data_IF_248443896325
#
_entry.id   IF_248443896325
#
_cell.length_a   1.000
_cell.length_b   1.000
_cell.length_c   1.000
_cell.angle_alpha   90.00
_cell.angle_beta   90.00
_cell.angle_gamma   90.00
#
_symmetry.space_group_name_H-M   'P 1'
#
loop_
_entity.id
_entity.type
_entity.pdbx_description
1 polymer ?
#
# COMPACT_ATOMS: atom_id res chain seq x y z
N UNK A 1 6.13 -9.95 -1.02
CA UNK A 1 6.76 -10.57 -2.63
C UNK A 1 6.54 -9.18 -3.36
N UNK A 2 5.09 -8.04 -3.59
CA UNK A 2 5.94 -6.97 -4.45
C UNK A 2 6.45 -6.03 -3.99
N UNK A 3 7.33 -6.14 -2.62
CA UNK A 3 8.64 -5.15 -2.65
C UNK A 3 9.65 -5.73 -3.20
N UNK A 4 10.00 -7.17 -3.50
CA UNK A 4 10.73 -8.05 -4.49
C UNK A 4 10.66 -7.97 -5.46
N UNK A 5 9.22 -7.61 -6.58
CA UNK A 5 9.32 -7.75 -7.42
C UNK A 5 9.42 -6.26 -8.22
N UNK A 6 9.55 -5.48 -7.02
CA UNK A 6 10.00 -3.44 -7.16
C UNK A 6 11.38 -3.86 -7.32
N UNK A 7 12.20 -4.61 -7.16
CA UNK A 7 13.84 -4.58 -7.30
C UNK A 7 14.15 -3.51 -6.35
N UNK A 8 13.95 -3.44 -4.75
CA UNK A 8 14.42 -2.00 -4.17
C UNK A 8 15.64 -2.20 -3.86
N UNK A 9 16.44 -1.12 -4.38
CA UNK A 9 17.92 -0.92 -3.81
C UNK A 9 17.77 0.26 -2.48
N UNK A 10 18.55 -0.42 -1.95
CA UNK A 10 18.82 0.39 -0.90
C UNK A 10 18.55 2.41 -0.70
N UNK A 11 17.80 3.07 -0.28
CA UNK A 11 18.14 4.70 -0.06
C UNK A 11 17.00 4.74 -1.25
N UNK A 12 16.84 3.96 -2.03
CA UNK A 12 15.17 4.57 -2.75
C UNK A 12 14.28 5.57 -2.25
N UNK A 13 13.82 6.35 -3.30
CA UNK A 13 12.59 7.26 -2.57
C UNK A 13 10.97 6.58 -3.09
N UNK A 14 10.20 6.06 -2.21
CA UNK A 14 9.22 5.50 -2.39
C UNK A 14 8.05 6.04 -2.82
N UNK A 15 6.65 5.92 -3.32
CA UNK A 15 5.32 6.24 -2.57
C UNK A 15 4.62 4.61 -3.21
N UNK A 16 4.07 5.07 -1.91
CA UNK A 16 2.44 4.11 -1.59
C UNK A 16 1.33 4.42 -1.64
N UNK A 17 0.58 4.19 -2.83
CA UNK A 17 -0.99 4.28 -3.10
C UNK A 17 -2.00 3.69 -2.20
N UNK A 18 -2.39 4.26 -1.59
CA UNK A 18 -3.72 3.64 -0.95
C UNK A 18 -2.82 3.14 0.67
N UNK A 19 -3.54 3.44 1.97
CA UNK A 19 -3.29 2.83 2.97
C UNK A 19 -4.21 1.69 3.60
N UNK A 20 -4.62 1.13 2.86
CA UNK A 20 -5.44 -0.13 3.11
C UNK A 20 -4.45 -1.28 3.54
N UNK A 21 -4.45 -2.76 4.19
CA UNK A 21 -4.38 -3.78 4.64
C UNK A 21 -2.81 -3.90 4.12
N UNK A 22 -2.91 -3.84 2.40
CA UNK A 22 -1.83 -3.84 2.17
C UNK A 22 -0.86 -2.59 1.88
N UNK A 23 -1.62 -1.64 1.51
CA UNK A 23 -0.61 -0.91 1.34
C UNK A 23 0.59 -0.41 3.16
N UNK A 24 -0.41 -0.38 3.60
CA UNK A 24 0.61 -0.59 5.27
C UNK A 24 1.49 -1.61 5.66
N UNK A 25 1.36 -2.57 4.61
CA UNK A 25 2.44 -3.86 4.62
C UNK A 25 3.78 -3.72 3.66
N UNK A 26 3.31 -3.11 3.05
CA UNK A 26 3.95 -2.79 1.77
C UNK A 26 4.77 -1.37 2.35
N UNK A 27 4.67 -0.25 3.01
CA UNK A 27 5.38 0.88 3.93
C UNK A 27 5.98 0.55 4.80
N UNK A 28 6.13 -0.83 6.41
CA UNK A 28 6.51 -1.18 6.91
C UNK A 28 7.91 -2.10 6.14
N UNK A 29 7.53 -3.10 5.51
CA UNK A 29 8.60 -3.94 4.69
C UNK A 29 9.89 -3.19 3.60
N UNK A 30 9.47 -1.90 2.72
CA UNK A 30 10.27 -0.68 2.80
C UNK A 30 10.92 -0.17 3.89
N UNK A 31 10.63 0.22 4.40
CA UNK A 31 11.43 0.49 5.53
C UNK A 31 12.04 -0.19 6.47
N UNK A 32 11.62 -1.84 6.40
CA UNK A 32 12.70 -2.93 6.76
C UNK A 32 13.86 -2.91 5.64
N UNK A 33 13.27 -2.80 4.35
CA UNK A 33 14.45 -2.97 3.36
C UNK A 33 15.64 -1.78 3.12
N UNK A 34 15.21 -1.24 3.72
CA UNK A 34 16.15 0.34 3.56
C UNK A 34 15.50 1.37 2.37
N UNK A 35 14.31 1.44 2.28
CA UNK A 35 13.92 2.52 1.51
C UNK A 35 14.03 3.84 2.69
N UNK A 36 14.94 4.93 1.22
CA UNK A 36 15.57 6.06 2.10
C UNK A 36 14.35 7.08 2.45
N UNK A 37 13.16 7.09 1.85
CA UNK A 37 12.07 7.95 1.76
C UNK A 37 11.06 7.23 1.25
N UNK A 38 9.81 7.26 2.04
CA UNK A 38 8.09 6.56 1.79
C UNK A 38 7.32 7.97 1.99
N UNK A 39 6.93 8.04 0.79
CA UNK A 39 5.29 8.64 0.92
C UNK A 39 4.23 7.85 0.57
N UNK A 40 3.05 8.50 1.72
CA UNK A 40 1.33 7.43 1.17
C UNK A 40 0.81 8.34 0.78
N UNK A 41 0.07 7.92 -0.01
CA UNK A 41 -1.10 8.39 -0.54
C UNK A 41 -2.73 8.06 -0.25
N UNK A 42 -3.10 8.75 0.70
CA UNK A 42 -4.86 7.82 1.03
C UNK A 42 -5.80 8.75 1.27
N UNK A 43 -7.40 8.89 0.64
CA UNK A 43 -8.30 9.86 1.14
C UNK A 43 -8.63 9.78 2.63
N UNK A 44 -8.66 8.51 3.60
CA UNK A 44 -8.63 8.66 4.54
C UNK A 44 -8.26 9.07 6.09
N UNK A 45 -8.24 10.15 6.88
CA UNK A 45 -7.94 10.28 7.58
C UNK A 45 -7.42 9.32 8.36
N UNK A 46 -8.00 8.87 9.13
CA UNK A 46 -7.52 7.34 9.92
C UNK A 46 -6.74 6.48 9.46
N UNK A 47 -6.52 6.33 8.32
CA UNK A 47 -5.55 5.30 7.58
C UNK A 47 -4.44 5.91 7.44
N UNK A 48 -4.43 7.44 7.28
CA UNK A 48 -3.80 8.19 7.09
C UNK A 48 -2.13 7.67 8.42
N UNK A 49 -3.26 8.53 9.50
CA UNK A 49 -2.58 8.27 10.99
C UNK A 49 -1.86 7.18 11.40
N UNK A 50 -2.57 5.87 10.50
CA UNK A 50 -1.88 4.52 10.88
C UNK A 50 -0.64 4.97 9.53
N UNK A 51 -0.56 5.45 8.88
CA UNK A 51 0.51 5.48 7.99
C UNK A 51 1.71 6.34 8.36
N UNK A 52 1.58 7.34 9.12
CA UNK A 52 2.39 8.21 9.67
C UNK A 52 2.79 7.49 11.01
N UNK A 53 1.63 6.65 11.95
CA UNK A 53 2.33 5.87 13.06
C UNK A 53 3.23 4.69 12.72
N UNK A 54 3.45 4.31 11.74
CA UNK A 54 3.85 2.94 11.17
C UNK A 54 5.22 3.63 10.25
N UNK A 55 5.73 4.68 10.08
CA UNK A 55 6.93 5.30 10.00
C UNK A 55 6.76 5.77 8.39
N UNK A 56 6.02 6.65 7.69
CA UNK A 56 5.66 7.11 6.43
C UNK A 56 6.64 8.24 6.79
N UNK A 57 7.18 9.08 5.84
CA UNK A 57 7.84 9.96 5.90
C UNK A 57 7.45 11.41 5.39
N UNK A 58 6.41 10.91 4.69
CA UNK A 58 5.18 11.77 3.91
C UNK A 58 3.60 11.23 3.57
N UNK A 59 2.52 12.07 4.53
CA UNK A 59 1.20 11.10 4.43
C UNK A 59 0.22 12.31 3.45
N UNK A 60 0.04 12.21 2.33
CA UNK A 60 -0.93 12.77 1.55
C UNK A 60 -2.55 12.59 1.41
N UNK A 61 -3.46 13.58 1.40
CA UNK A 61 -4.60 13.79 1.28
C UNK A 61 -4.93 13.44 0.14
N UNK A 62 -4.98 12.76 -1.05
CA UNK A 62 -5.41 13.67 -2.66
C UNK A 62 -6.99 14.09 -2.88
N UNK A 63 -7.55 14.76 -1.71
CA UNK A 63 -8.68 15.60 -1.77
C UNK A 63 -8.46 17.20 -1.32
N UNK A 64 -6.97 16.80 -0.61
CA UNK A 64 -6.30 18.36 -0.72
C UNK A 64 -5.93 19.30 -1.51
N UNK A 65 -5.58 18.38 -2.47
CA UNK A 65 -4.33 18.88 -3.71
C UNK A 65 -3.87 17.52 -4.18
N UNK A 66 -2.99 17.93 -5.16
CA UNK A 66 -2.39 16.86 -6.31
C UNK A 66 -1.15 16.55 -5.76
N UNK A 67 -1.54 14.98 -5.28
CA UNK A 67 -0.16 14.43 -4.64
C UNK A 67 0.95 14.00 -5.60
N UNK A 68 1.00 14.15 -6.63
CA UNK A 68 2.54 14.41 -7.69
C UNK A 68 2.84 15.33 -7.72
N UNK A 69 2.50 16.55 -7.67
CA UNK A 69 3.06 17.73 -7.48
C UNK A 69 3.91 18.04 -5.65
N UNK A 70 2.85 17.60 -4.70
CA UNK A 70 3.67 17.91 -3.57
C UNK A 70 4.92 16.95 -3.35
N UNK A 71 4.69 15.39 -4.07
CA UNK A 71 5.75 14.63 -3.95
C UNK A 71 7.08 15.08 -5.09
N UNK A 72 6.52 16.22 -5.91
CA UNK A 72 7.82 16.32 -6.77
C UNK A 72 8.51 17.93 -6.12
N UNK A 73 7.40 18.70 -5.15
CA UNK A 73 8.36 19.03 -4.11
C UNK A 73 9.02 18.73 -3.37
N UNK A 74 8.40 17.40 -2.24
CA UNK A 74 9.38 16.81 -1.30
C UNK A 74 10.58 16.15 -2.07
N UNK A 75 10.85 15.92 -3.11
CA UNK A 75 11.76 14.97 -3.74
C UNK A 75 12.69 15.69 -4.94
N UNK A 76 12.50 17.17 -4.49
CA UNK A 76 13.42 18.36 -5.97
C UNK A 76 13.48 17.94 -7.40
N UNK A 77 12.26 17.57 -7.72
CA UNK A 77 11.88 17.36 -8.93
C UNK A 77 11.38 15.87 -9.06
N UNK A 78 12.63 15.43 -8.80
CA UNK A 78 13.51 13.98 -9.31
C UNK A 78 11.70 12.80 -9.17
N UNK A 79 11.04 12.55 -8.22
CA UNK A 79 9.43 12.38 -7.95
C UNK A 79 10.48 10.49 -7.06
N UNK A 80 9.66 9.39 -7.42
CA UNK A 80 9.92 8.30 -6.38
C UNK A 80 10.60 7.42 -7.99
N UNK A 81 11.33 6.86 -7.49
CA UNK A 81 11.82 5.38 -8.19
C UNK A 81 11.13 4.29 -7.77
N UNK A 82 10.21 4.21 -7.16
CA UNK A 82 9.42 3.43 -7.11
C UNK A 82 7.99 3.74 -6.36
N UNK A 83 6.95 3.18 -6.75
CA UNK A 83 5.64 3.43 -6.89
C UNK A 83 4.68 1.97 -6.32
N UNK A 84 4.28 1.88 -5.34
CA UNK A 84 3.41 0.90 -5.28
C UNK A 84 1.67 1.65 -5.61
N UNK A 85 1.07 0.82 -6.33
CA UNK A 85 -0.42 1.27 -6.47
C UNK A 85 -0.87 -0.10 -6.05
N UNK A 86 -1.67 0.37 -4.61
CA UNK A 86 -2.35 -0.90 -3.74
C UNK A 86 -3.99 -0.65 -3.29
N UNK A 87 -4.35 0.11 -4.30
CA UNK A 87 -5.87 0.81 -4.55
C UNK A 87 -6.66 -0.18 -5.53
N UNK A 88 -6.10 -0.34 -6.56
CA UNK A 88 -7.04 -0.89 -7.48
C UNK A 88 -8.01 0.10 -8.29
N UNK A 89 -7.58 1.32 -8.55
CA UNK A 89 -8.74 2.18 -9.57
C UNK A 89 -7.90 2.64 -10.43
N UNK A 90 -8.63 2.44 -11.81
CA UNK A 90 -8.52 4.10 -12.29
C UNK A 90 -7.08 5.62 -12.05
N UNK A 91 -7.89 6.09 -10.98
CA UNK A 91 -7.30 7.30 -10.55
C UNK A 91 -6.62 6.78 -9.68
N UNK A 92 -6.29 6.01 -8.92
CA UNK A 92 -5.05 5.98 -7.87
C UNK A 92 -3.42 5.24 -9.35
N UNK A 93 -4.06 4.39 -10.01
CA UNK A 93 -3.33 3.97 -11.55
C UNK A 93 -2.95 5.27 -12.10
N UNK A 94 -3.91 5.95 -12.72
CA UNK A 94 -3.09 7.50 -12.90
C UNK A 94 -2.29 8.29 -12.04
N UNK A 95 -2.12 8.34 -11.01
CA UNK A 95 -1.63 8.88 -9.36
C UNK A 95 -0.50 8.02 -9.28
N UNK A 96 -0.12 7.14 -9.07
CA UNK A 96 1.11 6.20 -9.31
C UNK A 96 1.92 6.23 -10.67
N UNK A 97 1.30 6.78 -11.81
CA UNK A 97 2.25 6.79 -12.92
C UNK A 97 2.79 8.60 -13.50
N UNK A 98 1.80 9.40 -12.51
CA UNK A 98 2.21 10.65 -12.58
C UNK A 98 3.45 10.80 -11.16
N UNK A 99 3.32 9.97 -10.40
CA UNK A 99 4.06 10.13 -8.99
C UNK A 99 5.52 9.10 -9.54
N UNK A 100 5.76 8.52 -10.05
CA UNK A 100 6.54 8.12 -10.79
C UNK A 100 7.88 9.20 -11.17
N UNK A 101 9.06 8.96 -11.31
CA UNK A 101 9.97 9.89 -11.61
C UNK A 101 10.43 9.12 -13.13
N UNK A 102 11.33 9.64 -13.70
CA UNK A 102 12.17 9.16 -14.82
C UNK A 102 12.73 7.70 -14.73
N UNK A 103 12.50 6.80 -15.58
CA UNK A 103 13.20 5.67 -15.43
C UNK A 103 12.28 4.80 -13.50
N UNK A 104 11.41 5.63 -13.55
CA UNK A 104 10.93 4.85 -12.67
C UNK A 104 9.95 3.64 -12.59
N UNK A 105 9.81 2.71 -11.52
CA UNK A 105 8.92 1.86 -11.38
C UNK A 105 7.80 1.82 -10.54
N UNK A 106 6.91 0.93 -11.61
CA UNK A 106 5.07 1.02 -11.02
C UNK A 106 4.62 -0.38 -10.82
N UNK A 107 4.45 -0.32 -9.64
CA UNK A 107 4.46 -1.83 -9.13
C UNK A 107 2.48 -2.01 -9.07
N UNK A 108 2.06 -2.86 -9.50
CA UNK A 108 0.97 -2.77 -9.65
C UNK A 108 0.42 -4.10 -8.92
N UNK A 109 -0.22 -3.59 -7.55
CA UNK A 109 -0.27 -4.51 -6.33
C UNK A 109 -1.92 -4.73 -6.32
N UNK A 110 -2.56 -3.65 -6.13
CA UNK A 110 -4.42 -3.04 -6.47
C UNK A 110 -5.07 -4.24 -7.39
N UNK A 111 -6.22 -4.95 -7.25
CA UNK A 111 -6.62 -5.66 -8.15
C UNK A 111 -8.31 -4.57 -8.98
N UNK A 112 -8.06 -4.39 -9.66
CA UNK A 112 -8.96 -3.93 -10.64
C UNK A 112 -9.59 -4.67 -11.95
N UNK A 113 -11.10 -4.54 -11.56
CA UNK A 113 -11.42 -5.45 -13.19
C UNK A 113 -11.53 -4.55 -14.13
N UNK A 114 -11.45 -2.98 -13.70
CA UNK A 114 -11.69 -2.13 -14.73
C UNK A 114 -10.55 -2.02 -15.76
N UNK A 115 -10.46 -1.60 -16.82
CA UNK A 115 -9.50 -1.54 -18.12
C UNK A 115 -9.09 -0.07 -17.24
N UNK A 116 -7.87 0.19 -17.44
CA UNK A 116 -7.26 1.26 -16.93
C UNK A 116 -6.26 2.08 -18.17
N UNK A 117 -6.53 3.17 -18.90
CA UNK A 117 -5.79 3.95 -19.50
C UNK A 117 -4.32 4.01 -19.10
N UNK A 118 -3.44 3.73 -20.60
CA UNK A 118 -1.86 3.61 -20.26
C UNK A 118 -1.63 4.64 -21.50
N UNK A 119 -1.07 5.64 -21.50
CA UNK A 119 -0.11 6.73 -22.42
C UNK A 119 1.51 5.93 -22.69
N UNK A 120 1.16 5.17 -23.48
CA UNK A 120 2.19 4.84 -23.95
C UNK A 120 3.25 5.83 -24.09
N UNK A 121 3.55 6.59 -24.88
CA UNK A 121 4.26 7.65 -25.01
C UNK A 121 4.97 8.33 -23.96
N UNK A 122 4.47 8.36 -22.81
CA UNK A 122 4.69 8.63 -21.54
C UNK A 122 5.52 7.58 -20.96
N UNK A 123 5.39 6.43 -21.00
CA UNK A 123 6.29 4.87 -20.58
C UNK A 123 7.28 5.42 -21.13
N UNK A 124 7.16 5.72 -22.13
CA UNK A 124 8.61 5.33 -23.69
C UNK A 124 9.14 6.45 -23.45
N UNK A 125 8.67 7.84 -22.90
CA UNK A 125 9.63 9.27 -23.05
C UNK A 125 10.64 9.22 -21.58
N UNK A 126 9.69 8.73 -20.32
CA UNK A 126 10.51 8.42 -19.04
C UNK A 126 10.97 7.40 -18.84
N UNK A 127 10.72 6.44 -20.02
CA UNK A 127 11.73 5.23 -19.63
C UNK A 127 11.01 4.16 -18.28
N UNK A 128 9.80 4.33 -18.15
CA UNK A 128 9.24 3.77 -16.96
C UNK A 128 8.98 2.61 -17.28
N UNK A 129 8.76 1.98 -15.73
CA UNK A 129 8.48 0.11 -15.75
C UNK A 129 7.29 0.13 -15.04
N UNK A 130 6.48 -1.14 -15.62
CA UNK A 130 5.41 -1.17 -15.40
C UNK A 130 5.13 -2.48 -14.87
N UNK A 131 5.07 -3.01 -13.50
CA UNK A 131 5.17 -4.97 -12.77
C UNK A 131 4.27 -4.97 -12.50
N UNK A 132 3.48 -5.87 -12.80
CA UNK A 132 2.53 -6.82 -11.73
C UNK A 132 3.01 -7.76 -10.34
N UNK A 133 2.65 -7.57 -9.62
CA UNK A 133 2.82 -8.01 -8.07
C UNK A 133 1.23 -8.81 -7.96
N UNK A 134 1.54 -10.68 -7.98
CA UNK A 134 0.01 -10.97 -7.65
C UNK A 134 0.68 -12.06 -6.93
N UNK A 135 -0.17 -12.22 -5.24
CA UNK A 135 0.30 -13.25 -4.39
C UNK A 135 1.56 -13.56 -3.65
N UNK A 136 2.36 -14.67 -3.70
CA UNK A 136 3.78 -14.73 -3.59
C UNK A 136 4.67 -15.81 -3.88
N UNK A 137 5.51 -16.10 -3.67
CA UNK A 137 5.89 -17.39 -3.99
C UNK A 137 7.20 -18.02 -3.17
N UNK A 138 7.88 -17.52 -2.81
CA UNK A 138 8.47 -18.46 -1.61
C UNK A 138 8.68 -17.23 -0.47
N UNK A 139 8.25 -16.65 -0.06
CA UNK A 139 8.87 -15.29 0.56
C UNK A 139 8.01 -15.81 2.27
N UNK A 140 7.38 -16.57 2.02
CA UNK A 140 6.89 -16.93 3.46
C UNK A 140 7.73 -17.33 4.75
N UNK A 141 9.26 -17.72 4.29
CA UNK A 141 10.47 -17.74 5.73
C UNK A 141 10.88 -16.19 5.79
N UNK A 142 11.10 -15.39 4.78
CA UNK A 142 11.18 -13.60 5.13
C UNK A 142 10.35 -13.15 5.65
N UNK A 143 8.89 -13.22 5.44
CA UNK A 143 8.17 -12.69 6.12
C UNK A 143 8.08 -12.97 7.92
N UNK A 144 7.62 -14.30 8.14
CA UNK A 144 7.88 -14.93 9.44
C UNK A 144 9.16 -14.01 9.97
N UNK A 145 10.25 -14.30 9.50
CA UNK A 145 11.61 -13.46 10.12
C UNK A 145 11.11 -11.98 10.19
N UNK A 146 10.25 -11.11 9.27
CA UNK A 146 10.29 -9.39 9.45
C UNK A 146 9.12 -9.98 10.71
N UNK A 147 8.32 -10.64 11.35
CA UNK A 147 7.31 -10.17 12.12
C UNK A 147 8.01 -10.49 13.52
N UNK A 148 8.70 -11.81 13.50
CA UNK A 148 8.78 -12.42 14.28
C UNK A 148 10.65 -11.19 15.14
N UNK A 149 11.03 -10.87 14.38
CA UNK A 149 12.12 -9.55 14.52
C UNK A 149 11.21 -7.74 15.19
N UNK A 150 10.22 -8.14 14.83
CA UNK A 150 8.92 -6.77 15.15
C UNK A 150 9.61 -5.48 13.88
N UNK A 151 9.94 -6.08 13.04
CA UNK A 151 9.95 -5.12 11.81
C UNK A 151 8.58 -4.60 10.88
N UNK A 152 7.97 -5.94 11.04
CA UNK A 152 6.58 -5.77 10.66
C UNK A 152 5.64 -5.96 11.49
N UNK A 153 4.57 -4.93 11.80
CA UNK A 153 3.46 -4.64 12.86
C UNK A 153 2.22 -5.47 12.29
N UNK A 154 1.21 -6.30 12.96
CA UNK A 154 0.55 -6.80 12.34
C UNK A 154 -0.83 -6.03 13.11
N UNK A 155 -0.20 -5.87 14.72
CA UNK A 155 -1.09 -5.73 15.97
C UNK A 155 -1.92 -4.50 15.24
N UNK A 156 -1.34 -3.38 14.86
CA UNK A 156 -1.98 -1.88 15.02
C UNK A 156 -2.63 -1.63 13.64
N UNK A 157 -2.98 -2.82 12.40
CA UNK A 157 -3.85 -3.29 11.37
C UNK A 157 -5.24 -3.85 11.89
N UNK A 158 -5.04 -4.58 12.85
CA UNK A 158 -6.22 -5.73 13.23
C UNK A 158 -6.94 -5.05 13.90
N UNK A 159 -8.30 -4.02 13.42
CA UNK A 159 -8.84 -3.12 13.93
C UNK A 159 -9.94 -3.58 14.59
N UNK A 160 -10.87 -5.12 13.94
CA UNK A 160 -11.67 -5.74 14.94
C UNK A 160 -11.34 -7.29 15.34
N UNK A 161 -11.90 -8.09 16.09
CA UNK A 161 -12.07 -8.98 15.69
C UNK A 161 -13.90 -9.31 16.24
N UNK A 162 -14.49 -10.19 14.96
CA UNK A 162 -15.61 -10.30 15.16
C UNK A 162 -16.12 -12.14 15.34
N UNK A 163 -16.97 -12.54 16.08
CA UNK A 163 -17.41 -13.88 15.80
C UNK A 163 -17.73 -14.42 14.36
N UNK A 164 -18.04 -15.77 14.18
CA UNK A 164 -18.38 -16.24 12.78
C UNK A 164 -19.61 -16.01 12.24
N UNK A 165 -20.60 -15.84 13.75
CA UNK A 165 -22.08 -15.73 13.53
C UNK A 165 -22.48 -14.47 13.02
N UNK A 166 -21.52 -13.37 13.73
CA UNK A 166 -21.59 -12.00 13.16
C UNK A 166 -20.53 -11.42 11.95
N UNK A 167 -20.20 -12.47 11.07
CA UNK A 167 -19.15 -12.10 9.94
C UNK A 167 -19.41 -11.46 9.28
N UNK A 168 -20.82 -11.12 8.50
CA UNK A 168 -21.67 -10.91 7.45
C UNK A 168 -21.85 -9.01 8.17
N UNK A 169 -22.64 -8.51 9.39
CA UNK A 169 -22.86 -7.63 9.76
C UNK A 169 -21.26 -7.07 10.46
N UNK A 170 -20.63 -7.35 11.16
CA UNK A 170 -19.61 -6.88 11.57
C UNK A 170 -18.33 -6.94 11.27
N UNK A 171 -18.41 -7.63 10.26
CA UNK A 171 -17.05 -8.01 9.18
C UNK A 171 -17.66 -7.25 7.84
N UNK A 172 -17.73 -8.17 6.92
CA UNK A 172 -18.27 -7.65 5.47
C UNK A 172 -19.05 -6.53 5.54
N UNK A 173 -19.81 -5.92 5.66
CA UNK A 173 -20.94 -5.37 6.06
C UNK A 173 -20.31 -3.58 6.55
N UNK A 174 -19.21 -4.03 7.99
CA UNK A 174 -18.78 -2.33 8.36
C UNK A 174 -17.54 -2.58 7.48
N UNK A 175 -16.83 -3.46 6.75
CA UNK A 175 -15.65 -2.92 6.12
C UNK A 175 -15.99 -2.31 4.59
N UNK A 176 -17.96 -2.22 4.20
CA UNK A 176 -18.25 -1.79 2.97
C UNK A 176 -18.40 -0.33 3.30
N UNK A 177 -19.23 -0.31 4.65
CA UNK A 177 -19.15 1.16 5.19
C UNK A 177 -17.68 1.80 5.17
N UNK A 178 -17.64 2.94 4.63
CA UNK A 178 -16.63 3.51 4.39
C UNK A 178 -16.16 4.54 5.17
N UNK A 179 -16.70 4.68 6.15
CA UNK A 179 -16.64 5.72 7.43
C UNK A 179 -15.88 5.23 8.50
N UNK A 180 -16.19 3.93 8.68
CA UNK A 180 -15.84 3.04 9.88
C UNK A 180 -14.48 2.84 10.59
N UNK A 181 -13.36 3.72 9.66
CA UNK A 181 -12.30 3.32 10.04
C UNK A 181 -11.32 1.95 10.14
N UNK A 182 -12.01 1.04 9.79
CA UNK A 182 -11.53 -0.52 9.72
C UNK A 182 -10.61 -0.72 8.61
N UNK A 183 -9.22 -1.22 8.88
CA UNK A 183 -8.30 -1.52 8.24
C UNK A 183 -8.68 -3.34 7.99
N UNK A 184 -8.28 -3.85 8.80
CA UNK A 184 -8.52 -5.65 8.98
C UNK A 184 -9.50 -5.89 9.88
N UNK A 185 -9.94 -6.67 9.69
CA UNK A 185 -11.29 -7.27 10.82
C UNK A 185 -10.78 -8.83 10.54
N UNK A 186 -10.63 -9.38 11.98
CA UNK A 186 -10.66 -11.09 11.63
C UNK A 186 -11.67 -11.78 12.23
N UNK A 187 -12.20 -13.25 11.54
CA UNK A 187 -13.44 -13.40 12.22
C UNK A 187 -12.83 -14.82 12.47
N UNK A 188 -13.26 -14.42 13.94
CA UNK A 188 -13.02 -15.67 14.85
C UNK A 188 -13.45 -16.96 14.86
N UNK A 189 -13.41 -18.26 14.68
CA UNK A 189 -13.99 -19.33 14.63
C UNK A 189 -14.94 -19.09 16.32
N UNK A 190 -15.83 -19.66 16.26
CA UNK A 190 -16.21 -19.80 17.67
C UNK A 190 -15.70 -20.84 18.63
N UNK A 191 -15.19 -20.82 19.48
CA UNK A 191 -14.71 -21.46 20.32
C UNK A 191 -15.86 -22.68 20.49
N UNK A 192 -15.79 -23.82 20.18
CA UNK A 192 -16.63 -25.01 19.84
C UNK A 192 -16.19 -25.46 21.16
N UNK A 193 -17.12 -25.59 22.24
CA UNK A 193 -16.68 -26.32 23.52
C UNK A 193 -16.59 -27.78 23.15
N UNK A 194 -14.98 -28.36 23.24
CA UNK A 194 -14.99 -29.27 23.43
C UNK A 194 -15.46 -30.14 24.47
N UNK A 195 -16.75 -30.93 24.36
CA UNK A 195 -17.21 -31.89 25.34
C UNK A 195 -17.19 -33.04 25.26
#
# INVERSE_FOLDING_TARGET
HAVRRARLAGGERVVVMGAGPIGLLVLQVLKAKGAGWVAVVEPRAERRRHAEALGADLVLDPGAGDPSQAIAEATDGDRAGVVFECVGSPAAFAGAFRAAGKMGRIVLVGLTPESVPLNALLLLAHEKELVGSSAYTDEFPEAISLLARGLVRTAPLITARVPLERSREDGIEALLRKDDGHIKILVMPGTGGRS
#
